data_IF_320151158027
#
_entry.id   IF_320151158027
#
_cell.length_a   1.000
_cell.length_b   1.000
_cell.length_c   1.000
_cell.angle_alpha   90.00
_cell.angle_beta   90.00
_cell.angle_gamma   90.00
#
_symmetry.space_group_name_H-M   'P 1'
#
loop_
_entity.id
_entity.type
_entity.pdbx_description
1 polymer ?
#
# COMPACT_ATOMS: atom_id res chain seq x y z
N UNK A 1 8.27 -24.63 -15.41
CA UNK A 1 8.50 -22.82 -15.74
C UNK A 1 9.31 -22.65 -15.29
N UNK A 2 10.53 -21.96 -15.29
CA UNK A 2 11.78 -21.87 -14.86
C UNK A 2 11.43 -20.61 -13.23
N UNK A 3 11.53 -20.74 -12.77
CA UNK A 3 11.46 -19.86 -11.00
C UNK A 3 12.09 -18.52 -11.71
N UNK A 4 11.55 -17.60 -11.46
CA UNK A 4 11.99 -16.55 -12.05
C UNK A 4 12.73 -15.76 -10.31
N UNK A 5 13.60 -15.27 -10.60
CA UNK A 5 15.04 -14.82 -9.58
C UNK A 5 14.21 -13.59 -8.20
N UNK A 6 14.60 -13.96 -7.40
CA UNK A 6 13.67 -12.46 -6.61
C UNK A 6 14.55 -11.67 -6.44
N UNK A 7 15.49 -11.91 -6.67
CA UNK A 7 16.15 -10.47 -6.70
C UNK A 7 16.30 -9.51 -7.67
N UNK A 8 15.61 -10.25 -9.03
CA UNK A 8 15.12 -9.59 -10.25
C UNK A 8 13.34 -8.93 -10.14
N UNK A 9 13.22 -9.65 -9.06
CA UNK A 9 11.27 -8.96 -9.24
C UNK A 9 11.62 -7.91 -8.37
N UNK A 10 12.43 -8.08 -6.66
CA UNK A 10 12.63 -6.94 -6.17
C UNK A 10 13.10 -5.44 -6.68
N UNK A 11 14.51 -5.75 -7.70
CA UNK A 11 14.55 -4.75 -8.58
C UNK A 11 13.46 -3.53 -9.29
N UNK A 12 13.19 -4.82 -9.61
CA UNK A 12 12.08 -4.28 -10.75
C UNK A 12 11.16 -3.27 -9.83
N UNK A 13 10.58 -3.48 -8.74
CA UNK A 13 9.27 -3.23 -7.98
C UNK A 13 10.53 -1.89 -7.02
N UNK A 14 10.98 -2.47 -6.65
CA UNK A 14 11.76 -1.17 -6.33
C UNK A 14 12.26 -0.20 -7.44
N UNK A 15 12.31 -0.27 -8.20
CA UNK A 15 12.89 0.73 -9.49
C UNK A 15 11.27 1.42 -9.80
N UNK A 16 10.28 0.81 -9.95
CA UNK A 16 9.25 1.27 -10.32
C UNK A 16 8.48 2.18 -9.47
N UNK A 17 8.49 1.70 -7.87
CA UNK A 17 8.54 2.49 -6.99
C UNK A 17 9.16 3.96 -6.49
N UNK A 18 10.41 3.92 -7.13
CA UNK A 18 11.45 5.35 -7.12
C UNK A 18 10.64 5.95 -8.54
N UNK A 19 10.63 5.69 -9.18
CA UNK A 19 10.49 6.53 -10.12
C UNK A 19 8.81 7.16 -10.01
N UNK A 20 7.57 6.35 -9.15
CA UNK A 20 6.43 7.16 -8.79
C UNK A 20 6.93 8.19 -7.69
N UNK A 21 7.60 7.85 -6.68
CA UNK A 21 8.09 8.75 -5.61
C UNK A 21 8.62 9.78 -6.06
N UNK A 22 9.81 9.86 -7.31
CA UNK A 22 10.51 10.86 -8.10
C UNK A 22 9.44 11.98 -8.78
N UNK A 23 7.87 11.24 -9.73
CA UNK A 23 7.05 12.00 -9.93
C UNK A 23 6.32 12.92 -9.26
N UNK A 24 6.16 12.65 -7.87
CA UNK A 24 5.58 13.27 -6.75
C UNK A 24 5.83 14.59 -7.02
N UNK A 25 7.30 15.11 -6.87
CA UNK A 25 7.59 16.08 -6.86
C UNK A 25 7.75 16.75 -7.60
N UNK A 26 7.67 16.41 -8.92
CA UNK A 26 7.31 16.63 -10.27
C UNK A 26 5.70 17.36 -10.26
N UNK A 27 5.17 17.41 -9.51
CA UNK A 27 3.40 17.33 -9.73
C UNK A 27 3.19 18.87 -8.57
N UNK A 28 4.34 18.98 -7.92
CA UNK A 28 4.33 20.16 -7.26
C UNK A 28 4.99 21.63 -7.51
N UNK A 29 3.57 21.97 -8.76
CA UNK A 29 3.69 22.80 -9.63
C UNK A 29 3.83 24.06 -8.30
N UNK A 30 4.70 25.52 -9.01
CA UNK A 30 5.03 26.39 -8.74
C UNK A 30 4.37 27.46 -8.60
N UNK A 31 3.55 28.68 -8.77
CA UNK A 31 2.88 29.30 -9.59
C UNK A 31 3.14 30.27 -10.40
N UNK A 32 2.76 30.56 -11.54
CA UNK A 32 3.05 30.94 -12.60
C UNK A 32 3.41 32.75 -12.34
N UNK A 33 2.48 33.00 -11.64
CA UNK A 33 2.45 34.44 -11.52
C UNK A 33 3.58 34.78 -10.53
N UNK A 34 4.01 35.87 -10.07
CA UNK A 34 5.26 36.11 -9.05
C UNK A 34 4.03 36.90 -7.88
N UNK A 35 2.82 37.38 -8.49
CA UNK A 35 2.41 37.69 -6.90
C UNK A 35 1.74 36.74 -6.13
N UNK A 36 2.00 35.84 -5.01
CA UNK A 36 1.47 35.25 -4.44
C UNK A 36 0.49 35.69 -3.70
N UNK A 37 -0.97 35.39 -3.93
CA UNK A 37 -2.09 35.47 -3.65
C UNK A 37 -2.34 34.80 -2.54
N UNK A 38 -3.43 35.18 -1.23
CA UNK A 38 -4.19 34.11 -0.26
C UNK A 38 -4.21 32.77 -0.82
N UNK A 39 -4.23 33.00 -1.98
CA UNK A 39 -5.44 31.87 -2.38
C UNK A 39 -4.98 30.85 -2.97
N UNK A 40 -3.70 31.36 -3.67
CA UNK A 40 -2.71 30.29 -4.22
C UNK A 40 -1.58 29.93 -3.19
N UNK A 41 -1.42 30.64 -2.11
CA UNK A 41 -0.95 29.94 -1.12
C UNK A 41 -1.74 28.65 -0.32
N UNK A 42 -3.19 28.76 -0.37
CA UNK A 42 -3.88 27.41 0.03
C UNK A 42 -4.36 26.65 -1.04
N UNK A 43 -4.10 26.80 -2.23
CA UNK A 43 -4.29 25.94 -3.06
C UNK A 43 -2.36 25.00 -3.12
N UNK A 44 -1.25 26.06 -3.37
CA UNK A 44 -0.12 25.36 -3.41
C UNK A 44 0.40 24.54 -1.79
N UNK A 45 -0.51 24.88 -0.72
CA UNK A 45 -1.02 24.04 0.67
C UNK A 45 -1.79 22.55 0.38
N UNK A 46 -2.57 22.90 -0.63
CA UNK A 46 -3.41 21.39 -0.49
C UNK A 46 -2.82 20.55 -1.74
N UNK A 47 -2.21 20.78 -2.70
CA UNK A 47 -0.98 20.35 -3.47
C UNK A 47 0.22 19.31 -2.78
N UNK A 48 0.53 20.06 -2.21
CA UNK A 48 1.65 19.76 -0.87
C UNK A 48 1.37 18.42 0.23
N UNK A 49 -0.21 18.56 0.45
CA UNK A 49 -0.68 17.78 1.05
C UNK A 49 -1.29 16.78 0.17
N UNK A 50 -1.42 16.83 -0.78
CA UNK A 50 -1.63 15.91 -1.64
C UNK A 50 -0.18 15.23 -2.31
N UNK A 51 1.00 15.47 -2.03
CA UNK A 51 2.53 14.88 -2.31
C UNK A 51 2.49 14.36 -0.77
N UNK A 52 2.34 14.61 0.22
CA UNK A 52 2.62 14.10 1.81
C UNK A 52 1.88 12.56 1.35
N UNK A 53 0.56 12.88 1.27
CA UNK A 53 -0.26 11.65 1.37
C UNK A 53 0.19 10.39 0.29
N UNK A 54 0.40 10.85 -0.71
CA UNK A 54 0.97 10.02 -2.00
C UNK A 54 2.21 9.48 -0.97
N UNK A 55 3.26 10.08 -0.93
CA UNK A 55 4.29 9.39 -0.05
C UNK A 55 4.62 8.49 0.89
N UNK A 56 3.35 9.04 1.64
CA UNK A 56 2.77 8.11 3.02
C UNK A 56 2.25 6.60 2.29
N UNK A 57 1.64 6.84 1.72
CA UNK A 57 0.86 5.75 1.08
C UNK A 57 1.93 5.21 0.06
N UNK A 58 2.46 5.25 -0.47
CA UNK A 58 3.55 4.52 -1.18
C UNK A 58 4.47 4.24 -0.41
N UNK A 59 4.74 4.74 0.30
CA UNK A 59 6.16 3.87 1.58
C UNK A 59 5.35 2.42 2.03
N UNK A 60 3.94 2.94 2.31
CA UNK A 60 3.27 1.40 3.55
C UNK A 60 2.79 0.52 1.92
N UNK A 61 2.42 0.79 0.59
CA UNK A 61 2.94 0.00 -0.45
C UNK A 61 3.94 -0.70 -0.37
N UNK A 62 5.20 -0.01 -0.48
CA UNK A 62 6.24 -0.60 -0.89
C UNK A 62 6.40 -1.45 0.50
N UNK A 63 6.35 -1.60 1.91
CA UNK A 63 6.32 -1.99 2.69
C UNK A 63 6.12 -3.55 2.88
N UNK A 64 4.20 -3.45 2.25
CA UNK A 64 3.61 -4.84 2.16
C UNK A 64 4.27 -5.26 0.76
N UNK A 65 5.24 -4.82 -0.43
CA UNK A 65 5.84 -5.44 -1.38
C UNK A 65 6.49 -6.33 -0.71
N UNK A 66 7.57 -5.06 -0.05
CA UNK A 66 8.70 -5.94 0.28
C UNK A 66 8.51 -7.04 1.17
N UNK A 67 7.78 -7.49 2.14
CA UNK A 67 7.56 -8.70 3.13
C UNK A 67 6.90 -9.36 2.57
N UNK A 68 6.36 -9.16 1.38
CA UNK A 68 5.68 -10.27 0.53
C UNK A 68 7.04 -10.99 -0.61
N UNK A 69 7.64 -10.18 -0.58
CA UNK A 69 9.08 -10.47 -1.32
C UNK A 69 9.97 -11.39 -0.86
N UNK A 70 10.12 -10.55 0.84
CA UNK A 70 10.88 -11.76 1.96
C UNK A 70 10.02 -12.72 2.54
N UNK A 71 8.94 -12.93 1.92
CA UNK A 71 8.24 -14.26 2.70
C UNK A 71 8.36 -15.29 1.65
N UNK A 72 8.48 -14.94 -0.04
CA UNK A 72 8.68 -15.79 -1.34
C UNK A 72 9.36 -16.61 -0.75
N UNK A 73 9.59 -18.19 -1.45
CA UNK A 73 10.78 -18.63 -1.42
C UNK A 73 10.89 -18.95 -2.64
N UNK A 74 9.87 -18.87 -3.56
CA UNK A 74 10.07 -18.99 -5.08
C UNK A 74 8.64 -17.80 -5.74
N UNK A 75 8.97 -17.54 -6.91
CA UNK A 75 8.09 -16.32 -7.39
C UNK A 75 7.25 -17.34 -8.32
N UNK A 76 6.28 -17.58 -8.28
CA UNK A 76 5.60 -17.90 -9.38
C UNK A 76 4.67 -17.22 -10.31
N UNK A 77 3.88 -17.24 -11.67
CA UNK A 77 3.47 -16.23 -12.31
C UNK A 77 2.23 -15.59 -12.18
N UNK A 78 1.03 -16.43 -10.98
CA UNK A 78 -0.03 -15.26 -10.26
C UNK A 78 0.30 -14.56 -9.36
N UNK A 79 1.88 -14.82 -8.26
CA UNK A 79 2.17 -13.80 -7.43
C UNK A 79 2.93 -12.81 -8.22
N UNK A 80 3.58 -12.99 -9.36
CA UNK A 80 4.06 -11.82 -9.91
C UNK A 80 2.87 -10.92 -10.59
N UNK A 81 1.70 -11.38 -11.49
CA UNK A 81 0.87 -10.49 -12.09
C UNK A 81 0.07 -9.61 -10.85
N UNK A 82 -0.39 -10.32 -9.85
CA UNK A 82 -0.78 -9.50 -8.68
C UNK A 82 0.30 -8.06 -8.19
N UNK A 83 1.25 -8.62 -8.34
CA UNK A 83 2.73 -7.27 -8.14
C UNK A 83 2.55 -6.93 -8.95
N UNK A 84 2.52 -6.91 -10.12
CA UNK A 84 2.55 -5.89 -11.42
C UNK A 84 1.10 -5.13 -11.44
N UNK A 85 -0.26 -5.77 -11.14
CA UNK A 85 -1.39 -5.10 -11.22
C UNK A 85 -0.88 -4.06 -9.83
N UNK A 86 -0.23 -4.54 -8.67
CA UNK A 86 -0.29 -3.04 -7.30
C UNK A 86 0.89 -2.00 -7.75
N UNK A 87 1.85 -2.57 -8.74
CA UNK A 87 2.64 -1.60 -9.14
C UNK A 87 2.41 -0.67 -10.07
N UNK A 88 1.41 -1.18 -11.09
CA UNK A 88 0.63 -0.34 -11.77
C UNK A 88 -0.23 0.97 -11.09
N UNK A 89 -1.11 0.49 -10.11
CA UNK A 89 -1.99 0.92 -9.11
C UNK A 89 -1.24 2.09 -8.62
N UNK A 90 0.63 1.51 -7.52
CA UNK A 90 0.82 2.31 -6.96
C UNK A 90 1.48 3.85 -7.62
N UNK A 91 1.77 3.27 -9.05
CA UNK A 91 1.90 4.41 -9.62
C UNK A 91 0.91 5.62 -10.54
N UNK A 92 -0.18 5.30 -9.87
CA UNK A 92 -1.62 6.13 -10.10
C UNK A 92 -2.31 6.90 -8.66
N UNK A 93 -0.99 6.23 -7.81
CA UNK A 93 -1.25 7.16 -6.33
C UNK A 93 -1.31 8.50 -6.27
N UNK A 94 -0.32 9.46 -6.97
CA UNK A 94 0.10 10.35 -7.77
C UNK A 94 -0.55 11.48 -8.06
N UNK A 95 -1.56 11.05 -9.00
CA UNK A 95 -2.40 11.35 -9.57
C UNK A 95 -3.69 11.30 -9.01
N UNK A 96 -4.18 10.08 -8.29
CA UNK A 96 -5.65 9.97 -7.49
C UNK A 96 -5.06 11.46 -5.90
N UNK A 97 -4.20 11.40 -5.58
CA UNK A 97 -3.80 12.37 -4.46
C UNK A 97 -3.99 13.98 -4.79
N UNK A 98 -3.56 14.07 -6.04
CA UNK A 98 -3.52 15.48 -6.49
C UNK A 98 -4.92 16.17 -6.77
N UNK A 99 -5.88 14.61 -7.79
CA UNK A 99 -6.90 15.29 -8.28
C UNK A 99 -7.97 15.33 -7.11
N UNK A 100 -7.87 15.12 -5.89
CA UNK A 100 -8.87 15.07 -4.54
C UNK A 100 -8.14 16.45 -3.96
N UNK A 101 -7.11 16.77 -4.10
CA UNK A 101 -7.05 17.86 -3.10
C UNK A 101 -6.81 19.34 -4.23
N UNK A 102 -6.62 19.28 -5.76
CA UNK A 102 -7.15 20.22 -6.87
C UNK A 102 -8.96 20.59 -6.90
N UNK A 103 -9.44 19.21 -7.12
CA UNK A 103 -11.41 19.36 -6.95
C UNK A 103 -11.88 18.82 -5.89
N UNK A 104 -11.82 19.61 -3.94
CA UNK A 104 -12.07 18.76 -2.99
C UNK A 104 -13.36 18.77 -2.93
N UNK A 105 -14.52 19.62 -3.75
CA UNK A 105 -15.72 18.92 -3.89
C UNK A 105 -16.34 17.95 -4.84
N UNK A 106 -15.53 17.72 -5.52
CA UNK A 106 -15.96 16.47 -6.85
C UNK A 106 -16.00 15.36 -6.19
N UNK A 107 -16.97 14.55 -6.20
CA UNK A 107 -17.51 13.42 -6.10
C UNK A 107 -16.92 12.66 -6.84
N UNK A 108 -16.56 13.12 -8.11
CA UNK A 108 -15.33 12.54 -9.16
C UNK A 108 -13.91 12.10 -8.78
N UNK A 109 -13.78 13.03 -7.91
CA UNK A 109 -12.30 13.25 -7.63
C UNK A 109 -11.81 12.04 -6.14
N UNK A 110 -13.11 12.50 -5.19
CA UNK A 110 -13.07 11.69 -4.16
C UNK A 110 -13.16 10.29 -4.71
N UNK A 111 -13.72 9.55 -5.45
CA UNK A 111 -14.12 8.19 -6.20
C UNK A 111 -12.82 7.24 -6.53
N UNK A 112 -12.40 8.27 -7.59
CA UNK A 112 -10.97 8.29 -8.17
C UNK A 112 -9.89 7.92 -7.32
N UNK A 113 -9.74 8.72 -5.82
CA UNK A 113 -8.80 8.93 -5.07
C UNK A 113 -9.22 7.10 -4.34
N UNK A 114 -10.15 6.88 -3.49
CA UNK A 114 -10.73 5.98 -2.94
C UNK A 114 -10.45 4.63 -3.91
N UNK A 115 -10.79 4.39 -4.80
CA UNK A 115 -10.96 3.32 -6.00
C UNK A 115 -9.12 2.87 -6.00
N UNK A 116 -8.54 4.01 -6.45
CA UNK A 116 -6.91 3.69 -6.60
C UNK A 116 -6.24 3.00 -5.03
N UNK A 117 -6.71 3.83 -3.71
CA UNK A 117 -6.18 2.98 -2.86
C UNK A 117 -7.09 1.55 -2.45
N UNK A 118 -8.03 1.36 -2.68
CA UNK A 118 -8.93 0.13 -2.64
C UNK A 118 -7.96 -0.74 -3.28
N UNK A 119 -8.36 -0.24 -4.59
CA UNK A 119 -7.50 -1.49 -5.46
C UNK A 119 -6.43 -1.93 -5.04
N UNK A 120 -5.32 -0.98 -4.90
CA UNK A 120 -4.09 -1.26 -4.37
C UNK A 120 -4.35 -2.42 -3.02
N UNK A 121 -4.94 -1.96 -2.47
CA UNK A 121 -5.46 -3.13 -1.10
C UNK A 121 -5.84 -4.44 -1.69
N UNK A 122 -6.29 -4.09 -2.15
CA UNK A 122 -6.92 -5.51 -2.96
C UNK A 122 -5.75 -6.66 -3.85
N UNK A 123 -4.86 -6.14 -4.49
CA UNK A 123 -3.58 -6.41 -4.99
C UNK A 123 -2.68 -6.99 -3.98
N UNK A 124 -2.82 -6.23 -2.78
CA UNK A 124 -1.54 -6.69 -1.41
C UNK A 124 -2.45 -7.75 -1.09
N UNK A 125 -3.42 -7.80 -0.88
CA UNK A 125 -4.52 -9.08 0.18
C UNK A 125 -4.54 -10.33 -0.82
N UNK A 126 -4.40 -10.19 -2.21
CA UNK A 126 -4.34 -11.16 -2.85
C UNK A 126 -2.98 -11.99 -3.02
N UNK A 127 -2.09 -11.17 -2.88
CA UNK A 127 -0.81 -11.46 -2.97
C UNK A 127 -0.16 -12.18 -1.73
N UNK A 128 -0.84 -12.31 -0.70
CA UNK A 128 -0.83 -12.66 0.24
C UNK A 128 -1.66 -14.03 0.44
N UNK A 129 -2.49 -14.37 -0.03
CA UNK A 129 -3.41 -15.66 -0.43
C UNK A 129 -2.88 -16.62 -1.47
N UNK A 130 -2.60 -15.81 -2.64
CA UNK A 130 -1.67 -16.60 -3.09
C UNK A 130 0.22 -16.88 -2.59
N UNK A 131 0.46 -16.33 -2.16
CA UNK A 131 1.86 -16.62 -1.24
C UNK A 131 1.25 -17.80 0.01
N UNK A 132 0.21 -17.48 0.35
CA UNK A 132 -0.32 -18.64 1.49
C UNK A 132 -0.41 -19.51 1.38
N UNK A 133 -1.21 -20.08 -0.42
CA UNK A 133 -1.25 -21.51 -0.98
C UNK A 133 -0.28 -21.80 -0.98
N UNK A 134 0.79 -21.38 -1.66
CA UNK A 134 2.21 -21.64 -1.91
C UNK A 134 3.02 -22.00 -0.48
N UNK A 135 2.74 -21.42 0.04
CA UNK A 135 3.27 -21.71 1.90
C UNK A 135 3.03 -23.12 2.47
N UNK A 136 1.43 -23.44 2.01
CA UNK A 136 1.36 -24.27 2.56
C UNK A 136 0.91 -25.75 1.61
N UNK A 137 1.68 -25.59 0.56
CA UNK A 137 2.30 -26.90 -0.52
C UNK A 137 3.82 -27.22 0.43
N UNK A 138 4.28 -25.75 1.20
CA UNK A 138 5.59 -26.22 1.33
C UNK A 138 5.82 -26.79 2.68
N UNK A 139 4.62 -27.44 3.32
CA UNK A 139 4.22 -27.96 4.59
C UNK A 139 4.64 -26.69 5.73
N UNK A 140 4.71 -25.67 5.65
CA UNK A 140 4.25 -24.26 6.63
C UNK A 140 2.89 -24.12 7.21
N UNK A 141 2.11 -25.00 7.30
CA UNK A 141 0.52 -24.44 7.52
C UNK A 141 0.69 -23.46 8.65
N UNK A 142 0.76 -23.21 9.72
CA UNK A 142 1.04 -22.12 10.35
C UNK A 142 1.12 -20.73 9.94
N UNK A 143 1.93 -20.72 9.14
CA UNK A 143 2.09 -19.10 8.36
C UNK A 143 1.50 -18.92 7.33
N UNK A 144 1.18 -19.92 6.44
CA UNK A 144 -0.07 -19.54 5.73
C UNK A 144 -1.31 -19.07 6.30
N UNK A 145 -1.72 -19.95 7.47
CA UNK A 145 -2.75 -19.44 8.21
C UNK A 145 -2.90 -18.30 8.52
N UNK A 146 -1.56 -17.57 9.10
CA UNK A 146 -1.66 -16.53 9.56
C UNK A 146 -2.02 -15.38 8.62
N UNK A 147 -1.15 -15.85 7.25
CA UNK A 147 -1.54 -15.11 6.00
C UNK A 147 -2.75 -15.07 5.27
N UNK A 148 -3.51 -16.09 5.36
CA UNK A 148 -4.85 -15.62 5.18
C UNK A 148 -5.67 -15.00 6.01
N UNK A 149 -5.52 -14.79 7.24
CA UNK A 149 -6.28 -14.34 8.17
C UNK A 149 -6.06 -12.79 7.99
N UNK A 150 -4.17 -12.55 7.75
CA UNK A 150 -4.16 -10.69 7.55
C UNK A 150 -4.66 -10.55 6.39
N UNK A 151 -4.52 -11.05 5.27
CA UNK A 151 -4.59 -10.92 3.76
C UNK A 151 -6.77 -10.56 4.12
N UNK A 152 -7.31 -11.09 4.63
CA UNK A 152 -8.39 -11.12 4.81
C UNK A 152 -9.17 -10.15 5.77
N UNK A 153 -8.42 -10.22 6.96
CA UNK A 153 -8.32 -8.55 7.51
C UNK A 153 -8.07 -7.23 7.01
N UNK A 154 -7.07 -7.46 5.93
CA UNK A 154 -6.69 -6.17 4.93
C UNK A 154 -7.39 -6.02 4.37
N UNK A 155 -8.04 -6.62 3.26
CA UNK A 155 -9.39 -6.45 2.37
C UNK A 155 -10.71 -6.03 3.15
N UNK A 156 -10.86 -6.54 4.55
CA UNK A 156 -12.02 -6.07 5.39
C UNK A 156 -11.62 -4.53 5.67
N UNK A 157 -10.61 -3.77 5.83
CA UNK A 157 -10.50 -2.74 6.39
C UNK A 157 -10.14 -1.75 5.37
N UNK A 158 -9.75 -1.94 4.15
CA UNK A 158 -9.34 -1.46 3.01
C UNK A 158 -11.04 -1.12 2.60
N UNK A 159 -11.52 -2.47 2.08
CA UNK A 159 -13.16 -2.24 1.86
C UNK A 159 -14.13 -1.24 2.64
N UNK A 160 -13.92 -1.31 4.10
CA UNK A 160 -14.55 -0.25 5.17
C UNK A 160 -13.85 1.04 4.81
N UNK A 161 -12.64 1.48 4.70
CA UNK A 161 -12.19 2.57 5.06
C UNK A 161 -12.68 3.25 3.40
N UNK A 162 -12.50 2.06 2.61
CA UNK A 162 -13.25 2.76 0.75
C UNK A 162 -14.63 3.44 1.05
N UNK A 163 -15.86 2.31 1.67
CA UNK A 163 -17.02 2.64 1.63
C UNK A 163 -17.44 4.13 2.81
N UNK A 164 -16.63 3.98 3.63
CA UNK A 164 -16.47 5.32 4.42
C UNK A 164 -16.37 6.64 3.86
N UNK A 165 -15.37 6.46 3.33
CA UNK A 165 -14.60 7.41 2.30
C UNK A 165 -15.62 7.68 1.77
N UNK A 166 -15.95 6.85 0.69
CA UNK A 166 -16.87 7.16 0.07
C UNK A 166 -18.49 7.77 0.38
N UNK A 167 -19.09 7.24 1.64
CA UNK A 167 -20.11 7.70 1.98
C UNK A 167 -20.02 9.36 2.54
N UNK A 168 -18.69 9.72 3.11
CA UNK A 168 -18.07 10.76 3.39
C UNK A 168 -18.22 11.90 2.38
N UNK A 169 -17.81 11.53 1.30
CA UNK A 169 -18.01 12.27 0.07
C UNK A 169 -19.38 12.83 -0.42
N UNK A 170 -20.15 11.87 -0.44
CA UNK A 170 -21.42 11.57 -0.79
C UNK A 170 -22.48 12.35 0.30
N UNK A 171 -21.99 12.69 1.46
CA UNK A 171 -22.15 13.86 2.70
C UNK A 171 -21.27 14.95 2.53
N UNK A 172 -20.68 15.50 1.49
CA UNK A 172 -20.31 16.49 1.55
C UNK A 172 -18.67 16.38 2.38
N UNK A 173 -17.99 15.44 3.10
CA UNK A 173 -16.87 15.47 3.87
C UNK A 173 -16.17 14.88 2.92
N UNK A 174 -15.62 15.34 1.52
CA UNK A 174 -14.23 14.47 0.58
C UNK A 174 -12.92 14.06 1.04
N UNK A 175 -12.65 14.71 2.17
CA UNK A 175 -11.09 14.20 2.75
C UNK A 175 -11.24 13.01 3.66
N UNK A 176 -12.73 12.32 4.50
CA UNK A 176 -12.98 11.14 5.33
C UNK A 176 -12.17 10.55 5.24
N UNK A 177 -12.15 10.12 3.75
CA UNK A 177 -11.21 9.10 3.23
C UNK A 177 -9.99 9.46 3.16
N UNK A 178 -9.49 10.31 2.38
CA UNK A 178 -7.65 10.77 3.33
C UNK A 178 -7.50 10.52 3.89
N UNK A 179 -8.18 10.96 5.49
CA UNK A 179 -7.98 10.82 6.72
C UNK A 179 -7.81 9.32 7.23
N UNK A 180 -8.69 8.43 6.69
CA UNK A 180 -8.82 7.29 7.09
C UNK A 180 -7.76 6.39 6.52
N UNK A 181 -7.59 6.93 5.04
CA UNK A 181 -6.07 5.95 4.34
C UNK A 181 -4.90 6.28 5.27
N UNK A 182 -4.81 7.49 5.67
CA UNK A 182 -3.63 8.38 6.32
C UNK A 182 -3.16 7.26 7.43
N UNK A 183 -4.66 6.83 8.28
CA UNK A 183 -4.48 5.72 9.02
C UNK A 183 -3.59 4.69 9.26
N UNK A 184 -3.69 4.07 7.93
CA UNK A 184 -3.27 2.62 7.32
C UNK A 184 -1.18 2.58 7.89
N UNK A 185 -0.56 3.97 7.56
CA UNK A 185 0.83 3.40 8.17
C UNK A 185 0.59 2.72 9.92
N UNK A 186 -0.58 3.45 10.32
CA UNK A 186 -0.54 2.79 11.96
C UNK A 186 -0.87 0.94 12.05
N UNK A 187 -2.03 0.85 11.16
CA UNK A 187 -2.72 -0.61 11.00
C UNK A 187 -1.06 -1.67 10.36
N UNK A 188 -0.56 -0.74 9.36
CA UNK A 188 0.79 -1.69 8.78
C UNK A 188 1.94 -1.59 10.04
N UNK A 189 1.92 -0.42 11.03
CA UNK A 189 3.26 -1.34 12.02
C UNK A 189 2.75 -2.10 13.03
N UNK A 190 1.13 -2.21 13.52
CA UNK A 190 0.71 -3.16 14.30
C UNK A 190 0.78 -4.59 13.40
N UNK A 191 0.79 -4.17 12.44
CA UNK A 191 0.66 -5.80 11.20
C UNK A 191 2.05 -6.37 11.42
N UNK A 192 3.39 -5.46 11.33
CA UNK A 192 4.39 -5.82 10.93
C UNK A 192 5.16 -6.08 12.64
N UNK A 193 4.97 -5.47 13.53
CA UNK A 193 5.75 -5.49 14.59
C UNK A 193 4.85 -7.04 15.50
N UNK A 194 3.81 -7.55 15.08
CA UNK A 194 3.43 -8.78 15.18
C UNK A 194 3.97 -9.98 14.39
N UNK A 195 4.64 -10.03 13.68
CA UNK A 195 5.76 -10.42 12.81
C UNK A 195 6.94 -10.68 13.45
N UNK A 196 8.02 -10.28 13.88
CA UNK A 196 8.92 -10.13 14.86
C UNK A 196 9.05 -10.88 16.17
N UNK A 197 7.28 -10.66 17.05
CA UNK A 197 6.92 -11.44 17.74
C UNK A 197 7.23 -12.68 17.34
N UNK A 198 6.64 -13.31 16.73
CA UNK A 198 6.39 -14.67 15.86
C UNK A 198 7.58 -14.89 16.04
N UNK A 199 8.65 -14.43 15.60
CA UNK A 199 9.73 -14.50 15.23
C UNK A 199 10.84 -14.98 16.34
N UNK A 200 10.86 -13.93 16.77
CA UNK A 200 11.64 -14.07 18.37
C UNK A 200 11.49 -15.20 18.82
N UNK A 201 10.30 -15.27 19.28
CA UNK A 201 9.78 -16.66 20.04
C UNK A 201 9.94 -18.13 19.07
N UNK A 202 10.11 -18.13 18.16
CA UNK A 202 10.83 -19.55 17.04
C UNK A 202 12.49 -19.23 17.66
N UNK A 203 12.75 -18.25 17.64
CA UNK A 203 14.69 -18.24 18.24
C UNK A 203 14.30 -18.94 19.65
N UNK A 204 13.89 -18.67 20.36
CA UNK A 204 13.92 -18.95 22.20
C UNK A 204 13.30 -20.12 21.82
N UNK A 205 12.49 -20.98 21.53
CA UNK A 205 11.80 -22.30 21.22
C UNK A 205 12.91 -22.96 21.40
N UNK A 206 13.85 -22.97 20.06
CA UNK A 206 14.75 -23.89 18.88
C UNK A 206 16.13 -24.09 20.26
N UNK A 207 16.08 -22.85 20.81
CA UNK A 207 17.79 -22.53 22.12
C UNK A 207 17.11 -23.34 22.97
N UNK A 208 16.15 -23.54 23.59
CA UNK A 208 15.48 -24.48 24.84
C UNK A 208 15.80 -25.65 24.65
N UNK A 209 14.99 -26.44 23.09
CA UNK A 209 15.34 -27.77 22.52
C UNK A 209 16.13 -28.42 22.51
N UNK A 210 17.76 -27.64 21.95
CA UNK A 210 18.94 -27.65 21.81
C UNK A 210 19.81 -28.23 23.26
N UNK A 211 19.49 -27.34 24.43
CA UNK A 211 19.92 -27.95 25.44
C UNK A 211 19.53 -28.91 26.65
N UNK A 212 18.38 -30.20 26.14
CA UNK A 212 17.81 -31.00 26.51
C UNK A 212 18.30 -32.62 26.21
#
# INVERSE_FOLDING_TARGET
>A
MKSISKERVGALSDGVIAIAVTILVLELKVPEDHSLSRDDVEHWVLLFLGWVVSFIMIAVMWLENHRQLVLASVWTMPLMIVTFAQLGLISLIPFGSNLIMDQPDSLASAITFNVIMFANGLCAGAGGLVLARDLRMQDEPEVAATLVRRSLLQVLVYASIAVIGLLGAILHHPFLGVILWLSMPLVAWFWLSGAEKSASSRAHGRTAKGNS
#
